data_IF_172038189415
#
_entry.id   IF_172038189415
#
_cell.length_a   1.000
_cell.length_b   1.000
_cell.length_c   1.000
_cell.angle_alpha   90.00
_cell.angle_beta   90.00
_cell.angle_gamma   90.00
#
_symmetry.space_group_name_H-M   'P 1'
#
loop_
_entity.id
_entity.type
_entity.pdbx_description
1 polymer ?
#
# COMPACT_ATOMS: atom_id res chain seq x y z
N UNK A 1 -4.73 13.76 -12.98
CA UNK A 1 -3.89 12.61 -11.68
C UNK A 1 -3.11 13.36 -11.65
N UNK A 2 -2.44 13.24 -10.32
CA UNK A 2 -1.20 13.75 -10.08
C UNK A 2 0.17 12.83 -10.60
N UNK A 3 1.22 13.23 -11.00
CA UNK A 3 2.24 13.37 -11.73
C UNK A 3 3.15 12.56 -10.33
N UNK A 4 4.28 11.86 -10.53
CA UNK A 4 5.37 11.47 -9.66
C UNK A 4 5.86 12.65 -8.48
N UNK A 5 5.86 13.40 -9.13
CA UNK A 5 7.03 14.57 -8.42
C UNK A 5 5.49 15.58 -7.15
N UNK A 6 4.31 15.36 -7.98
CA UNK A 6 3.07 16.02 -7.34
C UNK A 6 2.97 14.67 -6.24
N UNK A 7 2.92 13.32 -6.26
CA UNK A 7 2.45 12.50 -5.11
C UNK A 7 3.39 12.42 -4.35
N UNK A 8 4.83 12.48 -4.28
CA UNK A 8 5.98 12.86 -3.90
C UNK A 8 6.06 13.78 -2.45
N UNK A 9 5.72 15.38 -3.32
CA UNK A 9 5.26 16.46 -2.36
C UNK A 9 4.12 15.70 -1.59
N UNK A 10 2.84 15.42 -2.27
CA UNK A 10 2.01 15.45 -1.76
C UNK A 10 2.03 14.38 -0.19
N UNK A 11 2.96 12.95 -0.47
CA UNK A 11 3.44 11.92 0.48
C UNK A 11 4.24 12.40 1.52
N UNK A 12 5.18 13.49 1.23
CA UNK A 12 6.44 14.05 2.47
C UNK A 12 5.05 15.41 2.81
N UNK A 13 4.60 15.28 2.48
CA UNK A 13 3.36 16.67 3.23
C UNK A 13 2.64 15.90 4.56
N UNK A 14 1.94 14.70 3.51
CA UNK A 14 1.04 13.51 4.62
C UNK A 14 2.49 12.94 5.40
N UNK A 15 3.44 12.87 5.42
CA UNK A 15 4.44 12.56 6.26
C UNK A 15 4.79 13.21 7.51
N UNK A 16 5.10 14.47 6.90
CA UNK A 16 5.57 15.79 8.10
C UNK A 16 4.45 16.23 8.88
N UNK A 17 3.22 15.92 8.22
CA UNK A 17 2.15 16.47 9.14
C UNK A 17 1.55 15.44 10.61
N UNK A 18 2.23 14.02 10.32
CA UNK A 18 2.11 13.26 11.43
C UNK A 18 3.17 13.04 12.90
N UNK A 19 2.83 12.68 14.05
CA UNK A 19 3.90 12.58 15.14
C UNK A 19 5.16 12.51 14.53
N UNK A 20 6.15 12.23 14.87
CA UNK A 20 7.69 11.65 14.75
C UNK A 20 7.75 10.43 15.43
N UNK A 21 6.52 10.15 17.03
CA UNK A 21 6.57 8.43 17.40
C UNK A 21 6.14 7.50 16.62
N UNK A 22 5.38 8.29 15.72
CA UNK A 22 5.29 6.72 14.67
C UNK A 22 5.51 6.43 13.97
N UNK A 23 6.90 7.13 13.36
CA UNK A 23 8.17 7.06 13.00
C UNK A 23 9.52 6.42 13.56
N UNK A 24 9.48 5.79 14.80
CA UNK A 24 10.26 5.63 15.66
C UNK A 24 10.41 3.78 15.18
N UNK A 25 11.95 3.88 14.79
CA UNK A 25 12.56 3.14 14.20
C UNK A 25 12.20 2.39 12.99
N UNK A 26 11.53 3.19 12.29
CA UNK A 26 10.94 3.44 10.79
C UNK A 26 12.39 3.68 9.92
N UNK A 27 13.67 2.99 10.53
CA UNK A 27 14.60 3.55 9.63
C UNK A 27 14.75 3.99 8.06
N UNK A 28 14.44 3.04 7.18
CA UNK A 28 14.47 3.58 6.34
C UNK A 28 13.07 4.62 5.20
N UNK A 29 12.39 5.10 6.55
CA UNK A 29 10.91 6.05 6.22
C UNK A 29 10.33 5.36 5.12
N UNK A 30 9.31 6.43 4.47
CA UNK A 30 8.27 6.09 3.44
C UNK A 30 9.06 6.50 1.99
N UNK A 31 8.93 5.19 0.86
CA UNK A 31 9.80 5.37 -0.23
C UNK A 31 8.34 5.25 -1.23
N UNK A 32 8.63 6.21 -1.84
CA UNK A 32 7.68 6.14 -3.24
C UNK A 32 8.44 5.78 -4.56
N UNK A 33 7.70 4.75 -5.19
CA UNK A 33 8.62 3.76 -6.03
C UNK A 33 7.27 4.03 -7.65
N UNK A 34 7.86 4.64 -8.96
CA UNK A 34 7.38 4.73 -10.21
C UNK A 34 6.72 3.18 -10.72
N UNK A 35 7.80 2.43 -10.36
CA UNK A 35 7.26 0.47 -10.37
C UNK A 35 5.81 0.09 -10.59
N UNK A 36 5.07 -0.34 -11.54
CA UNK A 36 3.96 -1.41 -11.17
C UNK A 36 4.57 -2.91 -10.43
N UNK A 37 3.82 -2.76 -9.11
CA UNK A 37 3.57 -4.25 -8.82
C UNK A 37 2.47 -5.21 -8.98
N UNK A 38 2.64 -6.35 -9.50
CA UNK A 38 1.55 -7.03 -9.12
C UNK A 38 1.60 -7.89 -7.63
N UNK A 39 0.49 -8.57 -7.69
CA UNK A 39 -0.12 -9.10 -6.58
C UNK A 39 1.13 -10.63 -7.03
N UNK A 40 1.66 -11.55 -6.07
CA UNK A 40 2.02 -12.87 -6.97
C UNK A 40 1.01 -13.80 -6.88
N UNK A 41 -0.14 -13.41 -6.17
CA UNK A 41 -1.39 -14.64 -5.62
C UNK A 41 -2.44 -14.21 -6.70
N UNK A 42 -1.97 -12.92 -7.72
CA UNK A 42 -3.16 -12.90 -8.89
C UNK A 42 -3.55 -14.06 -9.53
N UNK A 43 -5.19 -14.22 -9.91
CA UNK A 43 -5.83 -14.83 -10.69
C UNK A 43 -5.48 -14.48 -12.51
N UNK A 44 -5.28 -13.24 -12.74
CA UNK A 44 -5.43 -12.30 -13.51
C UNK A 44 -4.54 -10.73 -13.23
N UNK A 45 -4.06 -10.73 -14.51
CA UNK A 45 -3.49 -9.14 -14.12
C UNK A 45 -3.92 -7.71 -13.54
N UNK A 46 -4.65 -8.22 -12.31
CA UNK A 46 -5.63 -6.95 -12.00
C UNK A 46 -5.82 -6.94 -10.64
N UNK A 47 -4.72 -7.36 -9.98
CA UNK A 47 -4.39 -7.27 -8.64
C UNK A 47 -2.98 -6.79 -8.15
N UNK A 48 -3.09 -5.65 -7.90
CA UNK A 48 -1.87 -5.03 -7.71
C UNK A 48 -1.99 -5.08 -6.26
N UNK A 49 -0.51 -4.34 -5.91
CA UNK A 49 0.39 -3.95 -4.37
C UNK A 49 0.86 -2.67 -4.29
N UNK A 50 -0.65 -1.82 -3.60
CA UNK A 50 -0.24 -0.71 -3.80
C UNK A 50 0.73 0.16 -2.71
N UNK A 51 0.92 -0.61 -1.44
CA UNK A 51 1.66 -0.01 -0.53
C UNK A 51 2.66 -1.86 0.12
N UNK A 52 3.52 -1.55 0.75
CA UNK A 52 4.39 -2.48 1.68
C UNK A 52 4.82 -2.20 2.83
N UNK A 53 4.83 -2.53 3.96
CA UNK A 53 5.84 -2.85 4.80
C UNK A 53 6.45 -3.89 5.41
N UNK A 54 7.97 -3.33 5.34
CA UNK A 54 9.01 -4.16 5.11
C UNK A 54 9.60 -4.45 6.53
N UNK A 55 9.86 -5.24 7.35
CA UNK A 55 10.44 -5.54 8.62
C UNK A 55 11.94 -6.33 8.72
N UNK A 56 12.96 -6.08 8.02
CA UNK A 56 14.17 -6.78 8.10
C UNK A 56 15.17 -6.53 8.45
N UNK A 57 15.87 -7.61 9.19
CA UNK A 57 17.02 -7.44 10.32
C UNK A 57 18.56 -6.62 10.24
N UNK A 58 18.29 -6.65 8.52
CA UNK A 58 19.68 -6.58 8.32
C UNK A 58 19.75 -4.84 7.37
N UNK A 59 18.37 -4.76 7.24
CA UNK A 59 18.05 -3.10 6.26
C UNK A 59 17.40 -2.31 7.43
N UNK A 60 16.56 -3.18 8.14
CA UNK A 60 15.47 -2.37 9.21
C UNK A 60 14.21 -2.50 8.72
N UNK A 61 13.46 -1.46 8.84
CA UNK A 61 12.31 -1.21 8.65
C UNK A 61 11.40 0.12 8.06
N UNK A 62 11.10 -0.39 6.91
CA UNK A 62 10.63 1.12 5.86
C UNK A 62 8.91 0.45 5.48
N UNK A 63 8.65 1.66 4.63
CA UNK A 63 7.63 1.62 3.87
C UNK A 63 7.80 1.97 2.23
N UNK A 64 6.95 1.29 1.74
CA UNK A 64 7.20 1.07 -0.09
C UNK A 64 5.69 1.07 -0.74
N UNK A 65 5.44 2.82 -1.23
CA UNK A 65 3.74 2.94 -1.84
C UNK A 65 4.63 3.22 -3.32
N UNK A 66 3.79 2.10 -4.16
CA UNK A 66 3.51 2.08 -5.56
C UNK A 66 2.88 2.98 -6.44
N UNK A 67 3.46 3.87 -6.69
CA UNK A 67 2.78 4.99 -8.12
C UNK A 67 2.30 4.21 -8.89
N UNK A 68 3.23 3.42 -9.63
CA UNK A 68 3.17 2.83 -10.67
C UNK A 68 1.60 1.84 -10.59
N UNK A 69 1.47 1.18 -9.20
CA UNK A 69 0.26 0.49 -8.85
C UNK A 69 -1.11 1.11 -9.05
N UNK A 70 -0.94 2.05 -7.82
CA UNK A 70 -2.32 3.45 -7.83
C UNK A 70 -2.62 4.08 -8.68
N UNK A 71 -1.28 4.13 -10.19
CA UNK A 71 -1.68 4.88 -11.62
C UNK A 71 -2.89 3.57 -12.30
N UNK A 72 -2.70 2.19 -12.05
CA UNK A 72 -3.44 1.63 -12.50
C UNK A 72 -4.58 1.30 -12.07
N UNK A 73 -4.38 1.23 -10.71
CA UNK A 73 -5.76 1.02 -10.05
C UNK A 73 -6.82 2.12 -9.82
N UNK A 74 -6.67 3.27 -9.44
CA UNK A 74 -6.95 4.39 -9.43
C UNK A 74 -7.06 6.00 -10.75
N UNK A 75 -6.94 4.93 -11.74
CA UNK A 75 -6.96 5.36 -13.25
C UNK A 75 -8.49 6.55 -13.69
N UNK A 76 -8.12 7.52 -14.05
CA UNK A 76 -9.44 8.75 -14.40
C UNK A 76 -10.14 9.01 -12.99
N UNK A 77 -9.45 9.00 -11.58
CA UNK A 77 -9.98 9.47 -10.40
C UNK A 77 -9.78 10.84 -10.58
N UNK A 78 -9.95 11.78 -9.94
CA UNK A 78 -9.76 12.89 -9.82
C UNK A 78 -8.76 13.17 -8.46
N UNK A 79 -7.70 14.29 -8.61
CA UNK A 79 -6.53 14.34 -7.87
C UNK A 79 -6.62 14.32 -6.06
N UNK A 80 -7.92 15.00 -5.72
CA UNK A 80 -8.22 14.98 -4.54
C UNK A 80 -8.41 13.72 -4.29
N UNK A 81 -9.32 12.76 -5.19
CA UNK A 81 -9.80 10.96 -5.07
C UNK A 81 -8.48 10.34 -4.58
N UNK A 82 -7.46 10.34 -5.92
CA UNK A 82 -6.17 10.02 -5.76
C UNK A 82 -4.99 10.06 -4.11
N UNK A 83 -5.44 11.49 -3.79
CA UNK A 83 -4.90 12.00 -3.00
C UNK A 83 -5.42 11.48 -1.24
N UNK A 84 -6.16 11.30 -0.98
CA UNK A 84 -7.43 10.92 -0.72
C UNK A 84 -7.02 9.04 -0.38
N UNK A 85 -6.68 8.43 -1.79
CA UNK A 85 -6.36 6.78 -1.49
C UNK A 85 -4.57 6.54 -1.04
N UNK A 86 -3.65 8.13 -1.56
CA UNK A 86 -2.20 7.70 -1.10
C UNK A 86 -2.81 8.05 0.42
N UNK A 87 -3.07 8.73 1.05
CA UNK A 87 -3.18 8.73 2.68
C UNK A 87 -3.85 7.08 3.29
N UNK A 88 -4.79 6.33 2.74
CA UNK A 88 -5.26 5.72 3.28
C UNK A 88 -4.42 4.38 3.42
N UNK A 89 -3.57 4.15 1.99
CA UNK A 89 -2.35 3.39 1.71
C UNK A 89 -1.30 3.91 2.71
N UNK A 90 -0.94 4.61 3.16
CA UNK A 90 0.64 5.36 3.81
C UNK A 90 -0.46 4.70 5.67
N UNK A 91 -1.80 5.27 5.85
CA UNK A 91 -1.92 4.81 7.24
C UNK A 91 -2.01 3.25 7.50
N UNK A 92 -2.43 2.19 6.50
CA UNK A 92 -2.43 1.30 6.69
C UNK A 92 -1.02 0.74 6.70
N UNK A 93 -0.12 1.21 6.22
CA UNK A 93 1.47 0.66 5.90
C UNK A 93 2.52 1.35 7.76
N UNK A 94 1.53 2.46 7.73
CA UNK A 94 2.39 2.98 9.16
C UNK A 94 1.20 2.25 10.07
N UNK A 95 0.06 1.54 9.95
CA UNK A 95 -0.40 0.68 11.22
C UNK A 95 0.55 -0.87 11.20
N UNK A 96 0.45 -1.43 10.45
CA UNK A 96 1.49 -2.24 9.94
C UNK A 96 2.55 -2.03 10.70
N UNK A 97 3.50 -1.37 10.76
CA UNK A 97 4.55 -0.47 11.59
C UNK A 97 4.40 -0.70 13.04
N UNK A 98 3.11 -0.19 13.22
CA UNK A 98 2.90 -0.15 14.53
C UNK A 98 2.28 -1.77 15.59
N UNK A 99 1.72 -2.05 14.93
CA UNK A 99 1.54 -3.66 14.96
C UNK A 99 2.75 -4.16 14.98
N UNK A 100 3.65 -4.17 13.98
CA UNK A 100 5.01 -5.22 14.05
C UNK A 100 5.63 -5.05 14.82
N UNK A 101 5.79 -3.58 15.48
CA UNK A 101 6.56 -3.29 16.90
C UNK A 101 5.42 -3.36 18.20
N UNK A 102 4.50 -3.06 18.04
CA UNK A 102 3.80 -3.98 19.27
C UNK A 102 4.12 -5.67 19.63
N UNK A 103 4.14 -6.42 18.47
CA UNK A 103 4.24 -7.60 17.93
C UNK A 103 2.78 -8.47 17.96
N UNK A 104 2.08 -7.20 17.76
CA UNK A 104 0.27 -7.99 16.88
C UNK A 104 0.23 -8.04 15.25
N UNK A 105 -0.59 -8.62 15.05
CA UNK A 105 -0.92 -9.68 13.76
C UNK A 105 -2.46 -9.41 13.39
N UNK A 106 -2.83 -8.10 13.37
CA UNK A 106 -4.60 -8.10 13.40
C UNK A 106 -4.63 -7.63 11.96
N UNK A 107 -4.14 -6.86 11.61
CA UNK A 107 -4.17 -6.45 10.31
C UNK A 107 -3.58 -7.16 8.74
N UNK A 108 -2.60 -8.59 9.27
CA UNK A 108 -2.31 -9.81 8.25
C UNK A 108 -3.56 -10.33 8.49
N UNK A 109 -4.49 -10.43 9.19
CA UNK A 109 -6.05 -11.30 8.66
C UNK A 109 -7.20 -10.43 8.27
N UNK A 110 -6.70 -9.01 8.60
CA UNK A 110 -7.32 -7.98 7.53
C UNK A 110 -6.96 -8.21 5.62
N UNK A 111 -5.79 -8.09 5.38
CA UNK A 111 -5.09 -8.40 4.06
C UNK A 111 -5.88 -9.98 3.59
N UNK A 112 -5.34 -10.79 4.61
CA UNK A 112 -5.93 -12.41 3.69
C UNK A 112 -7.37 -12.65 3.29
N UNK A 113 -8.38 -11.93 4.12
CA UNK A 113 -9.47 -11.57 3.78
C UNK A 113 -9.70 -10.93 2.90
N UNK A 114 -9.44 -10.16 2.57
CA UNK A 114 -9.26 -8.67 1.03
C UNK A 114 -8.89 -9.76 -0.13
N UNK A 115 -7.80 -10.99 0.40
CA UNK A 115 -7.11 -11.83 -0.50
C UNK A 115 -8.15 -13.40 -0.81
N UNK A 116 -8.79 -13.22 0.04
CA UNK A 116 -9.69 -14.56 -0.46
C UNK A 116 -11.36 -14.08 -0.89
N UNK A 117 -11.45 -12.70 -0.52
CA UNK A 117 -12.61 -12.02 -1.02
C UNK A 117 -12.30 -11.72 -2.65
N UNK A 118 -11.28 -11.67 -3.34
CA UNK A 118 -10.36 -11.34 -4.21
C UNK A 118 -10.82 -13.09 -5.03
N UNK A 119 -10.56 -14.03 -4.53
CA UNK A 119 -10.44 -15.24 -5.18
C UNK A 119 -11.73 -15.85 -5.22
N UNK A 120 -12.86 -15.00 -4.47
CA UNK A 120 -13.74 -15.99 -4.69
C UNK A 120 -15.34 -15.55 -6.04
N UNK A 121 -14.44 -14.29 -6.01
CA UNK A 121 -15.41 -13.16 -7.47
C UNK A 121 -14.46 -13.81 -8.13
N UNK A 122 -12.96 -14.48 -8.59
CA UNK A 122 -12.75 -15.00 -9.92
C UNK A 122 -13.16 -16.35 -10.06
N UNK A 123 -13.62 -16.85 -9.41
CA UNK A 123 -14.66 -18.46 -8.85
C UNK A 123 -16.18 -17.90 -9.59
N UNK A 124 -16.39 -17.31 -9.35
CA UNK A 124 -17.87 -16.82 -10.10
C UNK A 124 -17.67 -16.46 -11.30
N UNK A 125 -17.07 -15.91 -11.83
CA UNK A 125 -16.77 -15.10 -13.36
C UNK A 125 -16.29 -16.27 -13.96
N UNK A 126 -15.76 -17.58 -13.57
CA UNK A 126 -15.85 -18.70 -14.14
C UNK A 126 -17.13 -19.52 -14.44
N UNK A 127 -17.91 -19.31 -15.24
CA UNK A 127 -19.22 -20.05 -15.77
C UNK A 127 -18.54 -20.89 -16.88
N UNK A 128 -18.75 -22.30 -17.06
CA UNK A 128 -18.14 -23.16 -17.80
C UNK A 128 -19.38 -23.06 -19.00
N UNK A 129 -18.68 -22.00 -20.08
CA UNK A 129 -19.34 -22.49 -21.48
C UNK A 129 -19.20 -23.68 -21.76
#
# INVERSE_FOLDING_TARGET
MLTLEETEQALTAMVDALPEEIFFELNGGVLLKEETKLHPARQADDLYILGEYYADRIFGRYIVIYYGSMQRVFQGVSEHTFQSELEQILKHELTHHLENRAGERDLEFEDNRQLLHYYARHRQGQDPD
#
